data_IF_751855952836
#
_entry.id   IF_751855952836
#
_cell.length_a   1.000
_cell.length_b   1.000
_cell.length_c   1.000
_cell.angle_alpha   90.00
_cell.angle_beta   90.00
_cell.angle_gamma   90.00
#
_symmetry.space_group_name_H-M   'P 1'
#
loop_
_entity.id
_entity.type
_entity.pdbx_description
1 polymer ?
#
# COMPACT_ATOMS: atom_id res chain seq x y z
N UNK A 1 -21.38 -14.44 -20.06
CA UNK A 1 -21.59 -12.64 -20.62
C UNK A 1 -22.56 -12.05 -19.63
N UNK A 2 -24.06 -12.42 -18.58
CA UNK A 2 -24.23 -11.54 -17.84
C UNK A 2 -23.69 -10.95 -16.70
N UNK A 3 -22.27 -11.38 -16.31
CA UNK A 3 -21.70 -11.14 -14.97
C UNK A 3 -21.14 -9.47 -15.92
N UNK A 4 -20.58 -9.78 -16.52
CA UNK A 4 -19.89 -8.96 -17.22
C UNK A 4 -20.29 -7.50 -17.46
N UNK A 5 -22.08 -7.95 -18.07
CA UNK A 5 -22.75 -6.71 -18.95
C UNK A 5 -23.01 -6.49 -16.80
N UNK A 6 -23.44 -6.64 -15.74
CA UNK A 6 -23.97 -6.23 -14.65
C UNK A 6 -22.35 -5.92 -14.03
N UNK A 7 -21.88 -6.09 -13.86
CA UNK A 7 -20.57 -4.92 -13.36
C UNK A 7 -20.09 -3.96 -14.09
N UNK A 8 -20.23 -4.12 -15.61
CA UNK A 8 -19.97 -2.63 -15.94
C UNK A 8 -21.44 -1.33 -15.96
N UNK A 9 -22.75 -2.02 -15.72
CA UNK A 9 -23.44 -1.65 -15.43
C UNK A 9 -23.82 -0.95 -14.30
N UNK A 10 -23.29 -1.40 -12.66
CA UNK A 10 -23.24 -0.78 -11.56
C UNK A 10 -21.49 -0.02 -11.50
N UNK A 11 -21.25 -0.27 -12.18
CA UNK A 11 -19.76 0.81 -12.33
C UNK A 11 -20.56 2.07 -12.95
N UNK A 12 -21.06 1.91 -14.22
CA UNK A 12 -21.79 3.32 -15.09
C UNK A 12 -22.60 3.94 -13.67
N UNK A 13 -23.45 2.90 -13.21
CA UNK A 13 -24.41 3.75 -11.78
C UNK A 13 -23.73 4.20 -11.08
N UNK A 14 -22.44 3.35 -10.37
CA UNK A 14 -22.27 4.75 -9.64
C UNK A 14 -20.99 5.58 -9.93
N UNK A 15 -20.94 5.90 -11.38
CA UNK A 15 -20.16 6.68 -11.91
C UNK A 15 -21.06 7.85 -11.93
N UNK A 16 -22.50 7.85 -12.30
CA UNK A 16 -23.34 8.81 -12.24
C UNK A 16 -24.09 9.56 -10.81
N UNK A 17 -23.86 8.79 -9.26
CA UNK A 17 -24.41 9.29 -8.27
C UNK A 17 -22.93 9.94 -7.67
N UNK A 18 -21.77 9.96 -7.93
CA UNK A 18 -20.78 10.44 -7.97
C UNK A 18 -19.98 11.82 -8.37
N UNK A 19 -20.44 13.22 -7.78
CA UNK A 19 -20.30 14.48 -8.33
C UNK A 19 -19.05 14.29 -9.38
N UNK A 20 -19.00 14.89 -10.43
CA UNK A 20 -17.71 15.02 -11.40
C UNK A 20 -16.51 15.50 -10.33
N UNK A 21 -16.72 16.76 -9.69
CA UNK A 21 -15.72 17.02 -8.86
C UNK A 21 -14.85 16.38 -7.78
N UNK A 22 -15.80 15.32 -7.03
CA UNK A 22 -14.99 14.30 -6.15
C UNK A 22 -14.24 13.38 -6.80
N UNK A 23 -15.09 13.30 -8.26
CA UNK A 23 -13.39 11.56 -9.03
C UNK A 23 -12.54 12.69 -8.92
N UNK A 24 -12.55 13.81 -9.91
CA UNK A 24 -10.90 14.66 -10.21
C UNK A 24 -10.42 14.66 -9.15
N UNK A 25 -10.38 15.28 -8.11
CA UNK A 25 -9.73 15.17 -6.44
C UNK A 25 -9.35 13.56 -6.16
N UNK A 26 -10.44 12.60 -5.97
CA UNK A 26 -9.72 11.52 -6.03
C UNK A 26 -8.44 10.81 -6.89
N UNK A 27 -8.48 11.23 -8.08
CA UNK A 27 -7.61 10.95 -9.38
C UNK A 27 -6.02 11.84 -8.93
N UNK A 28 -6.50 13.39 -8.85
CA UNK A 28 -5.11 13.96 -8.17
C UNK A 28 -4.27 13.57 -6.70
N UNK A 29 -5.44 13.22 -5.99
CA UNK A 29 -4.90 12.48 -4.75
C UNK A 29 -4.08 10.93 -4.85
N UNK A 30 -4.67 10.48 -5.68
CA UNK A 30 -3.84 8.91 -5.80
C UNK A 30 -2.53 9.49 -6.86
N UNK A 31 -2.75 9.84 -7.61
CA UNK A 31 -1.58 10.70 -8.35
C UNK A 31 -0.39 11.25 -7.49
N UNK A 32 -1.03 12.14 -6.83
CA UNK A 32 0.44 12.76 -5.92
C UNK A 32 0.71 11.82 -4.68
N UNK A 33 -0.08 10.99 -4.38
CA UNK A 33 0.23 9.90 -3.62
C UNK A 33 1.28 9.01 -3.70
N UNK A 34 1.11 8.81 -5.49
CA UNK A 34 1.81 7.61 -5.72
C UNK A 34 3.63 8.68 -6.28
N UNK A 35 3.35 10.32 -6.82
CA UNK A 35 4.50 10.44 -6.80
C UNK A 35 5.42 10.84 -5.57
N UNK A 36 4.97 11.31 -4.09
CA UNK A 36 5.49 11.09 -3.05
C UNK A 36 6.08 9.76 -2.43
N UNK A 37 4.96 8.87 -2.56
CA UNK A 37 5.74 7.56 -2.38
C UNK A 37 7.31 6.77 -3.40
N UNK A 38 7.05 7.64 -4.30
CA UNK A 38 8.26 7.17 -5.15
C UNK A 38 9.70 7.96 -4.79
N UNK A 39 9.17 9.44 -4.67
CA UNK A 39 10.16 10.11 -4.18
C UNK A 39 10.76 9.81 -2.35
N UNK A 40 9.84 9.31 -1.75
CA UNK A 40 10.16 8.29 -0.27
C UNK A 40 10.85 7.34 -0.23
N UNK A 41 10.99 6.30 -1.04
CA UNK A 41 12.07 5.00 -1.52
C UNK A 41 13.14 5.83 -2.44
N UNK A 42 13.52 6.85 -2.96
CA UNK A 42 14.77 7.21 -3.63
C UNK A 42 14.80 7.80 -2.54
N UNK A 43 15.07 8.32 -1.44
CA UNK A 43 14.81 9.63 -0.20
C UNK A 43 15.55 8.31 0.69
N UNK A 44 14.67 7.46 0.78
CA UNK A 44 14.96 6.22 1.95
C UNK A 44 16.75 5.69 1.70
N UNK A 45 16.58 5.54 0.51
CA UNK A 45 17.91 4.63 -0.06
C UNK A 45 18.86 5.70 -0.25
N UNK A 46 19.11 6.43 -0.27
CA UNK A 46 19.82 8.03 -0.68
C UNK A 46 20.44 8.05 0.56
N UNK A 47 19.46 8.46 1.53
CA UNK A 47 20.35 8.52 3.27
C UNK A 47 20.75 7.22 3.91
N UNK A 48 20.40 6.20 3.68
CA UNK A 48 20.90 4.73 3.91
C UNK A 48 22.45 4.98 4.07
N UNK A 49 23.06 5.13 2.63
CA UNK A 49 24.37 4.82 2.57
C UNK A 49 25.28 5.56 3.72
N UNK A 50 24.71 6.64 4.51
CA UNK A 50 25.64 7.00 5.08
C UNK A 50 25.49 8.08 6.75
N UNK A 51 24.13 7.06 7.12
CA UNK A 51 23.72 7.20 8.40
C UNK A 51 23.00 6.43 9.12
N UNK A 52 23.47 5.86 10.53
CA UNK A 52 22.71 4.77 11.03
C UNK A 52 21.35 4.71 11.05
N UNK A 53 20.70 3.63 10.96
CA UNK A 53 19.35 3.63 10.44
C UNK A 53 18.16 3.67 11.11
N UNK A 54 18.43 3.59 12.72
CA UNK A 54 17.55 4.44 13.40
C UNK A 54 17.05 5.58 13.83
N UNK A 55 17.86 6.72 13.28
CA UNK A 55 17.74 7.92 12.86
C UNK A 55 16.31 7.97 12.09
N UNK A 56 16.52 7.40 11.20
CA UNK A 56 16.28 7.77 9.35
C UNK A 56 14.62 7.56 9.86
N UNK A 57 14.53 5.99 10.98
CA UNK A 57 12.92 6.00 10.84
C UNK A 57 12.51 6.68 11.80
N UNK A 58 13.30 7.29 13.13
CA UNK A 58 12.64 7.88 14.36
C UNK A 58 12.29 9.24 13.82
N UNK A 59 13.00 10.08 12.78
CA UNK A 59 12.65 10.76 12.13
C UNK A 59 11.29 10.98 11.32
N UNK A 60 11.48 10.19 10.25
CA UNK A 60 10.24 9.71 9.66
C UNK A 60 9.03 9.24 10.57
N UNK A 61 8.85 8.71 11.51
CA UNK A 61 8.10 8.63 12.78
C UNK A 61 7.64 10.00 13.44
N UNK A 62 8.08 10.79 13.32
CA UNK A 62 7.78 11.97 14.13
C UNK A 62 7.17 13.21 13.27
N UNK A 63 7.59 13.22 11.84
CA UNK A 63 6.74 14.09 10.88
C UNK A 63 5.77 13.38 10.47
N UNK A 64 5.45 11.90 10.30
CA UNK A 64 4.49 11.43 9.93
C UNK A 64 3.46 11.48 11.09
N UNK A 65 3.80 11.48 12.70
CA UNK A 65 3.20 11.49 13.63
C UNK A 65 2.34 12.91 13.70
N UNK A 66 3.49 13.72 13.38
CA UNK A 66 2.86 15.75 13.52
C UNK A 66 1.60 15.56 11.98
N UNK A 67 2.55 15.28 10.82
CA UNK A 67 1.63 15.43 9.98
C UNK A 67 0.47 15.12 9.81
N UNK A 68 0.15 13.57 10.80
CA UNK A 68 -0.89 12.64 10.50
C UNK A 68 -1.97 13.44 11.86
N UNK A 69 -1.46 13.77 13.07
CA UNK A 69 -2.24 14.73 13.72
C UNK A 69 -2.61 15.91 12.94
N UNK A 70 -1.64 16.79 12.44
CA UNK A 70 -2.20 18.42 11.44
C UNK A 70 -3.64 17.57 10.83
N UNK A 71 -3.37 17.06 9.75
CA UNK A 71 -4.63 16.63 8.95
C UNK A 71 -5.58 15.90 9.87
N UNK A 72 -5.87 15.35 11.20
CA UNK A 72 -6.33 15.07 11.42
C UNK A 72 -7.47 16.37 12.09
N UNK A 73 -6.81 17.86 12.66
CA UNK A 73 -7.24 18.64 13.04
C UNK A 73 -8.15 19.47 12.00
N UNK A 74 -7.49 19.51 10.90
CA UNK A 74 -8.10 20.11 9.54
C UNK A 74 -9.43 19.52 9.19
N UNK A 75 -9.19 18.18 8.98
CA UNK A 75 -9.99 17.25 8.42
C UNK A 75 -12.09 17.19 9.28
N UNK A 76 -11.43 16.99 10.32
CA UNK A 76 -12.43 16.33 11.73
C UNK A 76 -12.79 16.66 13.01
N UNK A 77 -14.17 17.03 13.29
CA UNK A 77 -13.62 16.90 14.69
C UNK A 77 -13.26 16.25 15.13
N UNK A 78 -12.35 16.08 16.14
CA UNK A 78 -11.45 14.81 17.04
C UNK A 78 -12.60 13.95 17.56
N UNK A 79 -12.90 12.88 17.46
CA UNK A 79 -14.11 12.07 17.63
C UNK A 79 -13.08 11.05 18.91
N UNK A 80 -13.44 10.97 20.06
CA UNK A 80 -12.41 9.64 20.29
C UNK A 80 -13.27 8.94 20.28
N UNK A 81 -12.60 7.51 20.21
CA UNK A 81 -13.79 6.48 19.39
C UNK A 81 -13.89 5.48 20.26
N UNK A 82 -14.93 5.47 21.10
CA UNK A 82 -16.21 4.46 22.10
C UNK A 82 -15.28 3.61 22.01
N UNK A 83 -15.00 3.29 24.10
CA UNK A 83 -14.44 2.16 24.20
C UNK A 83 -15.20 0.67 24.39
N UNK A 84 -13.80 0.13 23.77
CA UNK A 84 -14.78 -1.73 23.84
C UNK A 84 -13.56 -2.54 22.92
N UNK A 85 -13.88 -3.68 22.75
CA UNK A 85 -12.67 -4.37 22.39
C UNK A 85 -11.80 -3.72 21.12
N UNK A 86 -12.64 -3.32 20.20
CA UNK A 86 -12.18 -1.98 19.06
C UNK A 86 -10.52 -1.30 19.64
N UNK A 87 -10.42 -1.00 20.32
CA UNK A 87 -9.49 0.04 20.84
C UNK A 87 -7.86 -0.94 21.09
N UNK A 88 -8.16 -2.62 21.01
CA UNK A 88 -7.03 -3.49 21.38
C UNK A 88 -6.74 -3.75 20.02
N UNK A 89 -7.90 -3.91 19.22
CA UNK A 89 -7.45 -3.59 17.58
C UNK A 89 -6.62 -2.50 17.02
N UNK A 90 -7.45 -1.52 17.27
CA UNK A 90 -6.32 -0.18 16.81
C UNK A 90 -5.30 -0.07 17.54
N UNK A 91 -4.82 -0.59 18.59
CA UNK A 91 -3.49 -0.16 19.01
C UNK A 91 -2.82 -1.30 18.07
N UNK A 92 -3.14 -2.93 17.88
CA UNK A 92 -2.77 -4.02 17.29
C UNK A 92 -2.34 -3.55 16.22
N UNK A 93 -2.98 -3.21 14.97
CA UNK A 93 -2.93 -2.13 13.97
C UNK A 93 -1.90 -1.17 14.09
N UNK A 94 -1.90 0.12 14.74
CA UNK A 94 -0.94 0.66 14.75
C UNK A 94 0.41 0.25 15.16
N UNK A 95 0.65 -0.49 15.90
CA UNK A 95 1.57 -1.73 16.25
C UNK A 95 2.67 -2.32 14.92
N UNK A 96 1.74 -2.78 13.95
CA UNK A 96 2.19 -3.99 13.23
C UNK A 96 2.61 -2.91 11.97
N UNK A 97 1.55 -1.55 11.67
CA UNK A 97 1.97 -0.49 10.80
C UNK A 97 3.20 0.02 11.02
N UNK A 98 3.54 0.42 12.64
CA UNK A 98 5.06 0.66 12.76
C UNK A 98 5.87 -0.46 12.70
N UNK A 99 5.68 -1.40 13.02
CA UNK A 99 6.43 -2.85 12.71
C UNK A 99 6.79 -2.86 10.87
N UNK A 100 5.70 -2.64 10.22
CA UNK A 100 5.86 -2.68 8.54
C UNK A 100 6.68 -1.67 8.45
N UNK A 101 6.85 -0.25 9.10
CA UNK A 101 7.80 0.40 8.55
C UNK A 101 9.50 0.62 8.88
N UNK A 102 9.32 -0.30 10.07
CA UNK A 102 10.67 -0.52 10.64
C UNK A 102 11.11 -1.66 9.41
N UNK A 103 10.32 -2.74 9.18
CA UNK A 103 10.82 -3.74 8.26
C UNK A 103 11.20 -3.49 6.75
N UNK A 104 10.30 -2.51 6.42
CA UNK A 104 9.72 -1.80 5.00
C UNK A 104 11.89 -0.73 4.70
N UNK A 105 11.95 -0.16 5.98
CA UNK A 105 13.15 0.91 5.97
C UNK A 105 14.37 0.09 5.86
N UNK A 106 14.52 -0.99 6.65
CA UNK A 106 15.75 -2.03 7.10
C UNK A 106 15.66 -2.59 5.54
N UNK A 107 15.08 -3.42 4.96
CA UNK A 107 14.71 -4.29 3.74
C UNK A 107 14.82 -3.50 2.79
N UNK A 108 14.41 -1.90 2.89
CA UNK A 108 15.54 -0.95 1.41
C UNK A 108 16.65 -0.25 1.10
N UNK A 109 17.28 -0.27 2.75
CA UNK A 109 18.58 -0.29 2.85
C UNK A 109 19.42 -1.41 2.82
N UNK A 110 19.35 -2.96 2.85
CA UNK A 110 19.71 -4.15 2.50
C UNK A 110 19.49 -4.73 1.45
N UNK A 111 18.77 -4.52 0.60
CA UNK A 111 18.40 -4.77 -0.50
C UNK A 111 18.48 -4.17 -1.55
N UNK A 112 18.96 -4.45 -3.29
CA UNK A 112 18.65 -3.83 -4.57
C UNK A 112 16.98 -3.12 -4.37
N UNK A 113 16.72 -2.38 -4.79
CA UNK A 113 15.18 -1.93 -5.00
C UNK A 113 14.34 -2.47 -5.61
N UNK A 114 14.72 -4.07 -6.54
CA UNK A 114 13.94 -4.52 -7.00
C UNK A 114 13.54 -5.69 -6.55
N UNK A 115 13.81 -6.19 -5.55
CA UNK A 115 12.81 -7.39 -3.76
C UNK A 115 12.21 -6.29 -3.50
N UNK A 116 12.07 -5.17 -3.51
CA UNK A 116 11.37 -4.21 -2.29
C UNK A 116 9.59 -4.25 -3.63
N UNK A 117 10.01 -3.65 -4.11
CA UNK A 117 8.74 -3.98 -5.84
C UNK A 117 7.90 -5.20 -5.48
N UNK A 118 8.52 -6.32 -5.49
CA UNK A 118 8.03 -7.08 -5.49
C UNK A 118 7.66 -7.91 -4.41
N UNK A 119 7.83 -7.63 -3.14
CA UNK A 119 7.48 -7.48 -1.67
C UNK A 119 5.68 -7.14 -1.96
N UNK A 120 5.82 -5.75 -2.50
CA UNK A 120 4.57 -4.55 -2.55
C UNK A 120 3.37 -5.56 -3.63
N UNK A 121 3.95 -6.41 -4.56
CA UNK A 121 3.19 -6.89 -5.34
C UNK A 121 2.35 -8.02 -4.74
N UNK A 122 3.24 -9.23 -4.07
CA UNK A 122 2.69 -10.47 -3.34
C UNK A 122 1.99 -9.82 -2.07
N UNK A 123 2.20 -8.82 -1.27
CA UNK A 123 1.29 -8.25 -0.27
C UNK A 123 -0.03 -7.92 -0.30
N UNK A 124 -0.37 -7.55 -2.13
CA UNK A 124 -1.39 -7.39 -2.34
C UNK A 124 -2.35 -8.79 -2.32
N UNK A 125 -1.84 -9.88 -2.90
CA UNK A 125 -2.02 -10.67 -3.17
C UNK A 125 -2.67 -11.57 -1.49
N UNK A 126 -2.07 -11.47 -0.62
CA UNK A 126 -2.07 -11.91 0.45
C UNK A 126 -2.83 -11.24 1.34
N UNK A 127 -3.60 -10.03 1.26
CA UNK A 127 -4.20 -9.11 1.63
C UNK A 127 -5.67 -9.85 1.16
N UNK A 128 -6.15 -9.82 -0.51
CA UNK A 128 -6.81 -10.93 -0.99
C UNK A 128 -7.46 -12.03 -0.60
N UNK A 129 -6.40 -12.81 -0.20
CA UNK A 129 -6.21 -14.12 0.68
C UNK A 129 -6.68 -14.11 2.18
N UNK A 130 -5.81 -13.08 2.77
CA UNK A 130 -6.46 -13.09 4.06
C UNK A 130 -8.06 -12.45 4.50
N UNK A 131 -8.43 -11.54 3.36
CA UNK A 131 -10.00 -10.91 3.17
C UNK A 131 -10.58 -12.37 3.17
N UNK A 132 -10.41 -12.83 2.01
CA UNK A 132 -10.99 -14.09 2.14
C UNK A 132 -11.18 -15.24 2.97
N UNK A 133 -10.18 -15.20 3.60
CA UNK A 133 -9.93 -16.33 4.56
C UNK A 133 -10.93 -15.84 6.08
N UNK A 134 -10.62 -15.11 6.33
CA UNK A 134 -11.10 -13.93 7.50
C UNK A 134 -12.37 -13.77 7.53
N UNK A 135 -13.26 -13.30 6.44
CA UNK A 135 -14.33 -12.37 6.24
C UNK A 135 -15.42 -13.08 5.63
N UNK A 136 -14.90 -14.09 4.69
CA UNK A 136 -15.47 -15.01 3.73
C UNK A 136 -16.24 -13.99 3.21
N UNK A 137 -15.63 -12.91 2.15
CA UNK A 137 -16.16 -11.96 1.46
C UNK A 137 -15.46 -12.80 0.13
N UNK A 138 -16.73 -13.30 -0.92
CA UNK A 138 -16.24 -13.58 -1.88
C UNK A 138 -15.52 -13.16 -3.10
N UNK A 139 -14.30 -12.64 -3.51
CA UNK A 139 -13.68 -11.62 -4.58
C UNK A 139 -14.26 -12.11 -5.44
N UNK A 140 -14.70 -10.86 -6.49
CA UNK A 140 -15.40 -10.74 -7.98
C UNK A 140 -14.14 -12.10 -8.72
N UNK A 141 -14.70 -13.34 -9.57
CA UNK A 141 -13.74 -13.64 -9.88
C UNK A 141 -12.84 -12.74 -11.32
N UNK A 142 -13.70 -11.54 -11.48
CA UNK A 142 -12.65 -10.13 -12.04
C UNK A 142 -11.36 -9.89 -11.62
N UNK A 143 -11.24 -9.42 -10.28
CA UNK A 143 -10.98 -9.10 -9.38
C UNK A 143 -9.66 -9.85 -9.20
N UNK A 144 -10.06 -11.21 -8.64
CA UNK A 144 -9.08 -12.51 -8.65
C UNK A 144 -8.08 -12.42 -9.58
N UNK A 145 -8.73 -13.13 -11.00
CA UNK A 145 -8.26 -12.78 -11.66
C UNK A 145 -6.75 -11.16 -12.28
N UNK A 146 -7.38 -10.23 -11.91
CA UNK A 146 -6.78 -9.23 -11.93
C UNK A 146 -5.57 -9.58 -11.03
N UNK A 147 -5.94 -9.47 -9.99
CA UNK A 147 -4.76 -9.62 -8.88
C UNK A 147 -3.91 -10.70 -9.20
N UNK A 148 -3.98 -11.66 -10.17
CA UNK A 148 -3.28 -13.25 -10.57
C UNK A 148 -1.98 -12.86 -11.48
N UNK A 149 -2.60 -12.04 -12.45
CA UNK A 149 -2.13 -11.69 -13.64
C UNK A 149 -0.77 -10.35 -12.96
N UNK A 150 -0.88 -9.66 -12.42
CA UNK A 150 -0.17 -8.34 -11.68
C UNK A 150 0.71 -9.15 -11.06
N UNK A 151 0.77 -9.88 -10.17
CA UNK A 151 1.79 -10.99 -9.57
C UNK A 151 2.66 -12.16 -10.75
N UNK A 152 1.89 -12.39 -11.59
CA UNK A 152 2.69 -13.41 -12.59
C UNK A 152 3.64 -12.70 -13.50
N UNK A 153 2.81 -11.19 -13.92
CA UNK A 153 3.72 -10.18 -14.49
C UNK A 153 5.11 -9.59 -13.24
N UNK A 154 4.82 -9.39 -12.20
CA UNK A 154 5.84 -9.25 -11.69
C UNK A 154 6.59 -9.98 -11.08
N UNK A 155 6.62 -10.96 -10.79
CA UNK A 155 7.35 -12.37 -10.85
C UNK A 155 7.91 -12.64 -12.19
N UNK A 156 7.57 -12.88 -12.96
CA UNK A 156 8.12 -13.29 -14.79
C UNK A 156 10.00 -11.83 -14.49
N UNK A 157 9.47 -10.33 -14.10
CA UNK A 157 10.20 -9.48 -14.20
C UNK A 157 11.25 -9.77 -13.36
N UNK A 158 11.18 -10.23 -12.28
CA UNK A 158 11.85 -10.56 -10.80
C UNK A 158 12.90 -11.71 -11.17
N UNK A 159 12.72 -12.93 -11.89
CA UNK A 159 13.01 -14.16 -12.24
C UNK A 159 14.11 -13.56 -13.42
N UNK A 160 13.12 -12.89 -14.25
CA UNK A 160 13.99 -12.65 -15.42
C UNK A 160 15.62 -11.76 -15.21
N UNK A 161 15.24 -10.96 -13.96
CA UNK A 161 16.28 -9.98 -13.41
C UNK A 161 17.57 -10.91 -12.42
N UNK A 162 16.92 -11.98 -11.65
CA UNK A 162 17.62 -13.22 -11.00
C UNK A 162 18.83 -14.13 -11.87
N UNK A 163 17.80 -14.48 -12.75
CA UNK A 163 18.40 -15.03 -14.52
C UNK A 163 19.95 -14.68 -14.96
N UNK A 164 19.33 -13.24 -15.15
CA UNK A 164 20.35 -12.19 -15.40
C UNK A 164 21.41 -12.18 -15.18
N UNK A 165 21.59 -12.02 -13.55
CA UNK A 165 22.70 -11.22 -12.65
C UNK A 165 23.34 -13.09 -12.68
N UNK A 166 22.76 -13.94 -12.75
CA UNK A 166 23.87 -15.25 -12.92
C UNK A 166 24.40 -15.63 -13.79
N UNK A 167 23.88 -14.94 -15.08
CA UNK A 167 25.20 -15.09 -16.21
C UNK A 167 25.95 -14.03 -16.50
N UNK A 168 26.35 -12.90 -15.17
CA UNK A 168 26.85 -12.22 -15.11
C UNK A 168 28.47 -12.19 -14.24
N UNK A 169 28.05 -13.87 -13.85
CA UNK A 169 29.15 -14.47 -12.75
C UNK A 169 30.10 -15.59 -13.34
#
# INVERSE_FOLDING_TARGET
MNFISNFFSNVANLSSHVTESSRLIGYAGALSGAVVQSFTFVMVRKVGGSVSFYTNVFYFGWCSALLSGLTMFVFQKPVVPNCGTTRWFLIGVALCGVFRSFCLNRGLQLEKAAPAALMRNVDILLAFLFDYAIFGHKPSLLTLMGGLLVVLSTGGVALGKWWRSRDDI
#
